data_IF_540284151333
#
_entry.id   IF_540284151333
#
_cell.length_a   1.000
_cell.length_b   1.000
_cell.length_c   1.000
_cell.angle_alpha   90.00
_cell.angle_beta   90.00
_cell.angle_gamma   90.00
#
_symmetry.space_group_name_H-M   'P 1'
#
loop_
_entity.id
_entity.type
_entity.pdbx_description
1 polymer ?
#
# COMPACT_ATOMS: atom_id res chain seq x y z
N UNK A 1 11.61 15.09 -0.94
CA UNK A 1 10.10 14.80 0.35
C UNK A 1 10.52 13.34 0.19
N UNK A 2 9.01 13.24 -0.53
CA UNK A 2 8.50 11.45 -0.48
C UNK A 2 9.61 10.24 -0.60
N UNK A 3 10.84 10.39 -1.09
CA UNK A 3 12.18 9.41 -0.83
C UNK A 3 12.15 9.30 0.25
N UNK A 4 12.73 10.70 0.69
CA UNK A 4 13.13 10.59 2.59
C UNK A 4 12.08 10.24 3.30
N UNK A 5 10.64 10.54 3.06
CA UNK A 5 9.32 10.15 3.91
C UNK A 5 10.08 8.51 4.20
N UNK A 6 9.89 7.77 2.89
CA UNK A 6 9.80 6.39 2.67
C UNK A 6 11.02 5.65 3.78
N UNK A 7 12.12 6.53 3.84
CA UNK A 7 13.07 6.10 4.39
C UNK A 7 13.39 6.47 5.68
N UNK A 8 12.54 7.08 6.34
CA UNK A 8 12.69 7.31 7.52
C UNK A 8 11.11 6.65 8.41
N UNK A 9 10.56 5.33 6.99
CA UNK A 9 9.74 4.67 7.67
C UNK A 9 10.38 3.38 8.38
N UNK A 10 11.36 3.34 7.47
CA UNK A 10 12.35 2.22 6.90
C UNK A 10 13.04 2.28 8.64
N UNK A 11 13.50 3.38 9.05
CA UNK A 11 14.26 3.41 10.34
C UNK A 11 13.06 3.46 11.13
N UNK A 12 12.00 3.61 10.97
CA UNK A 12 10.88 3.50 12.58
C UNK A 12 10.75 5.01 12.81
N UNK A 13 11.41 6.28 12.09
CA UNK A 13 10.94 7.54 12.35
C UNK A 13 9.45 8.10 12.39
N UNK A 14 8.82 7.58 12.04
CA UNK A 14 7.56 7.44 11.89
C UNK A 14 6.84 9.19 12.13
N UNK A 15 6.99 9.61 13.21
CA UNK A 15 6.62 10.78 13.38
C UNK A 15 7.35 12.05 12.53
N UNK A 16 8.57 12.08 11.97
CA UNK A 16 8.89 12.80 11.17
C UNK A 16 8.86 12.50 10.04
N UNK A 17 8.68 11.53 9.14
CA UNK A 17 8.02 10.66 8.27
C UNK A 17 6.20 11.43 8.33
N UNK A 18 5.54 11.29 9.14
CA UNK A 18 4.18 11.78 9.19
C UNK A 18 4.33 13.30 8.58
N UNK A 19 5.19 14.12 9.61
CA UNK A 19 5.56 15.61 8.99
C UNK A 19 5.73 15.71 7.69
N UNK A 20 6.68 15.24 7.07
CA UNK A 20 7.15 15.28 5.79
C UNK A 20 5.77 14.60 4.92
N UNK A 21 4.64 14.00 4.86
CA UNK A 21 3.70 13.65 4.32
C UNK A 21 2.44 14.41 4.45
N UNK A 22 2.43 15.12 5.72
CA UNK A 22 1.80 16.15 5.77
C UNK A 22 2.33 17.42 4.54
N UNK A 23 3.29 17.83 4.97
CA UNK A 23 3.72 18.89 3.88
C UNK A 23 3.85 18.51 2.00
N UNK A 24 3.99 17.24 1.81
CA UNK A 24 3.83 16.42 0.56
C UNK A 24 2.35 16.92 0.05
N UNK A 25 1.66 16.33 1.41
CA UNK A 25 0.05 17.40 0.61
C UNK A 25 -0.56 18.09 0.18
N UNK A 26 0.24 18.79 1.45
CA UNK A 26 -0.31 20.30 1.18
C UNK A 26 0.64 21.34 -0.02
N UNK A 27 1.85 20.28 -0.48
CA UNK A 27 2.36 20.93 -1.85
C UNK A 27 1.65 20.00 -2.95
N UNK A 28 1.14 18.69 -2.83
CA UNK A 28 0.69 17.79 -4.12
C UNK A 28 -0.77 17.12 -3.76
N UNK A 29 -1.86 18.22 -3.15
CA UNK A 29 -3.26 17.96 -3.10
C UNK A 29 -3.89 16.93 -4.64
N UNK A 30 -3.11 17.28 -5.63
CA UNK A 30 -3.87 16.54 -6.94
C UNK A 30 -3.79 15.30 -6.95
N UNK A 31 -2.68 14.55 -6.31
CA UNK A 31 -2.30 13.51 -6.04
C UNK A 31 -2.78 12.84 -4.98
N UNK A 32 -3.62 11.73 -5.64
CA UNK A 32 -4.06 10.47 -4.36
C UNK A 32 -3.08 9.48 -3.84
N UNK A 33 -1.79 9.64 -4.24
CA UNK A 33 -0.96 8.72 -3.34
C UNK A 33 -0.20 9.42 -2.07
N UNK A 34 -0.53 11.30 -2.35
CA UNK A 34 0.16 12.00 -1.42
C UNK A 34 -0.99 12.11 -0.04
N UNK A 35 -2.61 11.44 -0.35
CA UNK A 35 -3.45 11.01 0.78
C UNK A 35 -3.14 9.82 1.37
N UNK A 36 -2.79 8.63 0.19
CA UNK A 36 -2.42 7.45 0.44
C UNK A 36 -1.06 7.26 1.38
N UNK A 37 -0.14 8.30 0.86
CA UNK A 37 0.87 7.72 1.70
C UNK A 37 0.97 8.00 3.15
N UNK A 38 0.39 9.50 3.43
CA UNK A 38 0.07 10.10 5.02
C UNK A 38 -0.64 8.66 5.77
N UNK A 39 -1.87 8.57 4.80
CA UNK A 39 -2.65 7.50 5.62
C UNK A 39 -1.79 6.16 6.13
N UNK A 40 -1.41 5.77 5.09
CA UNK A 40 -0.25 4.61 5.59
C UNK A 40 0.23 4.43 6.61
N UNK A 41 1.13 5.89 6.59
CA UNK A 41 1.82 6.10 7.92
C UNK A 41 1.62 6.29 9.17
N UNK A 42 0.22 7.06 9.30
CA UNK A 42 -0.25 7.36 10.44
C UNK A 42 -1.05 5.84 11.06
N UNK A 43 -1.33 5.23 9.88
CA UNK A 43 -2.13 3.89 10.23
C UNK A 43 -0.59 3.06 10.92
N UNK A 44 0.40 2.98 10.33
CA UNK A 44 1.13 2.09 11.28
C UNK A 44 2.13 2.58 12.33
N UNK A 45 1.60 3.91 12.91
CA UNK A 45 2.15 4.35 13.95
C UNK A 45 1.21 4.14 14.87
N UNK A 46 -0.13 3.97 14.52
CA UNK A 46 -1.37 3.71 15.52
C UNK A 46 -1.30 2.30 15.68
N UNK A 47 -0.85 1.40 14.66
CA UNK A 47 -0.53 0.01 15.05
C UNK A 47 0.02 -0.70 15.92
N UNK A 48 1.13 0.62 16.33
CA UNK A 48 1.80 -0.10 16.90
C UNK A 48 1.79 0.06 18.97
N UNK A 49 1.09 -1.20 19.39
CA UNK A 49 0.53 -1.02 20.58
C UNK A 49 0.84 -0.57 21.56
N UNK A 50 2.53 -0.07 21.54
CA UNK A 50 3.14 0.85 22.88
C UNK A 50 2.73 2.25 22.52
N UNK A 51 3.15 2.52 21.29
CA UNK A 51 3.10 3.81 21.12
C UNK A 51 1.72 4.06 21.32
N UNK A 52 0.53 3.51 20.59
CA UNK A 52 -1.36 3.49 20.82
C UNK A 52 -1.24 3.82 22.71
N UNK A 53 -0.83 3.01 23.46
CA UNK A 53 -0.93 2.99 24.83
C UNK A 53 -0.23 3.96 25.56
N UNK A 54 0.70 4.66 24.88
CA UNK A 54 1.57 5.89 25.17
C UNK A 54 0.94 7.33 24.87
N UNK A 55 0.47 7.15 23.61
CA UNK A 55 -0.09 8.68 22.70
C UNK A 55 -2.09 8.03 22.81
N UNK A 56 -2.63 8.00 23.81
CA UNK A 56 -4.41 7.60 22.88
C UNK A 56 -4.84 8.44 22.88
N UNK A 57 -4.68 9.66 22.60
CA UNK A 57 -5.47 10.82 21.83
C UNK A 57 -4.93 10.90 20.76
N UNK A 58 -3.61 10.76 20.24
CA UNK A 58 -2.77 11.16 19.13
C UNK A 58 -3.25 10.04 18.36
N UNK A 59 -3.42 9.10 18.96
CA UNK A 59 -3.84 7.68 18.84
C UNK A 59 -4.88 7.49 17.70
N UNK A 60 -5.96 8.04 18.39
CA UNK A 60 -7.57 8.26 18.05
C UNK A 60 -7.59 9.23 17.16
N UNK A 61 -6.94 10.04 17.18
CA UNK A 61 -6.61 11.53 16.08
C UNK A 61 -6.12 10.71 14.79
N UNK A 62 -4.53 10.01 14.89
CA UNK A 62 -3.96 9.34 13.49
C UNK A 62 -4.73 7.96 12.65
N UNK A 63 -5.69 7.66 13.49
CA UNK A 63 -6.66 6.54 12.82
C UNK A 63 -7.85 7.23 12.05
N UNK A 64 -8.21 8.15 12.89
CA UNK A 64 -9.62 8.86 12.67
C UNK A 64 -9.28 9.49 10.90
N UNK A 65 -7.66 10.28 11.36
CA UNK A 65 -7.36 11.13 10.15
C UNK A 65 -6.55 10.11 9.09
N UNK A 66 -6.16 9.04 9.17
CA UNK A 66 -5.67 7.56 8.13
C UNK A 66 -7.00 7.49 7.45
N UNK A 67 -8.06 7.11 8.01
CA UNK A 67 -9.66 6.52 7.48
C UNK A 67 -9.90 8.09 6.63
N UNK A 68 -10.02 9.25 7.38
CA UNK A 68 -10.61 10.16 6.41
C UNK A 68 -9.81 10.29 5.01
N UNK A 69 -8.46 10.06 5.26
CA UNK A 69 -7.50 10.47 3.97
C UNK A 69 -7.82 9.31 3.14
N UNK A 70 -7.94 8.66 3.86
CA UNK A 70 -8.40 6.56 2.53
C UNK A 70 -9.75 6.96 1.75
N UNK A 71 -10.78 7.47 3.06
CA UNK A 71 -11.91 7.99 1.98
C UNK A 71 -12.08 8.86 1.08
N UNK A 72 -11.16 9.97 1.37
CA UNK A 72 -10.70 10.94 0.01
C UNK A 72 -10.09 10.49 -0.99
N UNK A 73 -9.60 9.46 -0.80
CA UNK A 73 -8.98 8.79 -2.08
C UNK A 73 -9.87 7.66 -3.04
N UNK A 74 -10.66 7.42 -1.88
CA UNK A 74 -11.72 6.38 -2.80
C UNK A 74 -13.03 7.12 -3.89
N UNK A 75 -13.25 8.57 -3.15
CA UNK A 75 -14.53 8.98 -3.46
C UNK A 75 -13.82 11.01 -4.43
N UNK A 76 -12.24 10.68 -3.93
CA UNK A 76 -11.78 11.94 -4.42
C UNK A 76 -11.92 11.95 -6.16
N UNK A 77 -12.00 12.92 -6.97
CA UNK A 77 -11.78 12.83 -8.33
C UNK A 77 -10.12 12.95 -9.31
N UNK A 78 -9.57 12.37 -9.48
CA UNK A 78 -8.11 12.17 -9.63
C UNK A 78 -8.31 11.78 -11.44
N UNK A 79 -6.81 12.31 -11.56
CA UNK A 79 -6.39 12.21 -13.36
C UNK A 79 -6.40 10.34 -13.61
N UNK A 80 -7.43 10.16 -14.71
CA UNK A 80 -7.57 9.04 -15.23
C UNK A 80 -6.24 7.90 -14.97
N UNK A 81 -5.04 9.13 -15.40
CA UNK A 81 -4.05 8.18 -15.34
C UNK A 81 -3.70 7.29 -14.13
N UNK A 82 -4.46 7.85 -13.47
CA UNK A 82 -4.15 6.77 -11.81
C UNK A 82 -5.42 6.29 -11.46
N UNK A 83 -6.09 5.90 -12.57
CA UNK A 83 -7.27 5.17 -12.13
C UNK A 83 -7.37 3.70 -11.08
N UNK A 84 -8.26 3.57 -10.35
CA UNK A 84 -8.18 2.10 -9.81
C UNK A 84 -7.71 2.37 -8.48
N UNK A 85 -6.77 3.34 -8.30
CA UNK A 85 -6.28 3.73 -6.80
C UNK A 85 -7.13 3.77 -5.90
N UNK A 86 -8.33 3.74 -6.57
CA UNK A 86 -9.69 3.88 -5.44
C UNK A 86 -9.58 2.79 -4.64
N UNK A 87 -9.85 1.52 -5.52
CA UNK A 87 -10.02 0.28 -5.43
C UNK A 87 -9.14 -0.15 -4.04
N UNK A 88 -7.62 0.01 -4.04
CA UNK A 88 -6.61 -0.19 -3.33
C UNK A 88 -6.80 0.31 -1.71
N UNK A 89 -7.62 2.06 -1.94
CA UNK A 89 -7.72 2.72 -0.52
C UNK A 89 -8.63 2.24 0.28
N UNK A 90 -9.62 1.62 -0.61
CA UNK A 90 -11.12 1.16 -0.01
C UNK A 90 -10.84 -0.25 0.60
N UNK A 91 -9.81 -1.17 0.09
CA UNK A 91 -9.45 -2.08 0.91
C UNK A 91 -9.25 -1.78 1.69
N UNK A 92 -7.87 -1.14 2.23
CA UNK A 92 -7.09 -0.62 3.46
C UNK A 92 -8.15 0.41 4.52
N UNK A 93 -9.07 1.13 3.75
CA UNK A 93 -9.96 1.74 4.93
C UNK A 93 -10.97 0.57 5.41
N UNK A 94 -11.25 -0.24 4.78
CA UNK A 94 -12.22 -1.17 5.14
C UNK A 94 -11.00 -2.18 6.44
N UNK A 95 -10.11 -2.49 5.81
CA UNK A 95 -9.21 -3.19 6.83
C UNK A 95 -8.85 -2.01 8.60
N UNK A 96 -8.78 -0.94 7.96
CA UNK A 96 -8.20 0.16 8.93
C UNK A 96 -9.87 0.09 10.36
N UNK A 97 -10.98 -0.30 9.34
CA UNK A 97 -12.53 0.15 10.08
C UNK A 97 -12.82 -1.69 11.04
N UNK A 98 -12.01 -2.62 10.20
CA UNK A 98 -12.36 -3.62 10.89
C UNK A 98 -11.62 -4.15 12.22
N UNK A 99 -10.05 -3.33 11.87
CA UNK A 99 -8.90 -3.20 13.09
C UNK A 99 -9.60 -2.56 14.51
N UNK A 100 -9.96 -1.27 14.09
CA UNK A 100 -10.72 -0.50 14.77
C UNK A 100 -12.19 -1.71 15.76
N UNK A 101 -12.92 -1.96 15.17
CA UNK A 101 -13.87 -2.20 15.69
C UNK A 101 -13.33 -3.72 16.80
N UNK A 102 -12.36 -4.47 16.26
CA UNK A 102 -11.83 -5.51 17.05
C UNK A 102 -11.03 -5.02 17.79
N UNK A 103 -10.01 -4.34 18.05
CA UNK A 103 -9.07 -3.90 18.92
C UNK A 103 -9.50 -2.68 20.05
N UNK A 104 -10.35 -2.14 19.39
CA UNK A 104 -10.89 -0.65 20.75
C UNK A 104 -12.33 -0.63 20.63
N UNK A 105 -12.70 -0.81 22.09
CA UNK A 105 -13.88 -0.79 22.48
C UNK A 105 -14.78 0.53 21.82
N UNK A 106 -16.44 -0.04 22.29
CA UNK A 106 -17.34 0.86 21.21
C UNK A 106 -17.86 2.67 21.59
N UNK A 107 -16.51 2.81 23.04
CA UNK A 107 -17.14 3.96 23.53
C UNK A 107 -15.85 4.89 23.68
N UNK A 108 -14.69 4.34 22.62
CA UNK A 108 -13.90 5.56 22.38
C UNK A 108 -14.71 6.91 21.50
N UNK A 109 -14.51 7.62 22.29
CA UNK A 109 -15.38 9.38 22.23
C UNK A 109 -14.34 10.00 21.24
N UNK A 110 -13.29 9.58 20.58
CA UNK A 110 -13.03 10.77 19.76
C UNK A 110 -12.64 10.03 18.52
N UNK A 111 -13.00 8.75 17.98
CA UNK A 111 -12.35 8.00 16.96
C UNK A 111 -13.67 8.43 16.14
N UNK A 112 -12.96 9.43 15.17
CA UNK A 112 -13.87 9.97 13.81
C UNK A 112 -13.89 8.95 12.79
N UNK A 113 -15.54 8.27 11.82
CA UNK A 113 -15.21 7.32 11.31
C UNK A 113 -16.09 8.04 9.95
N UNK A 114 -15.46 8.20 8.41
CA UNK A 114 -16.01 8.57 7.61
C UNK A 114 -17.60 7.83 7.33
N UNK A 115 -18.19 7.81 6.73
CA UNK A 115 -19.74 7.50 6.47
C UNK A 115 -19.05 7.11 5.04
N UNK A 116 -19.80 5.37 4.90
CA UNK A 116 -19.48 4.45 3.63
C UNK A 116 -21.11 3.98 3.20
N UNK A 117 -20.94 4.09 1.80
CA UNK A 117 -21.89 3.06 1.32
C UNK A 117 -21.50 1.94 2.08
N UNK A 118 -22.92 1.32 2.91
CA UNK A 118 -22.68 -0.06 2.94
C UNK A 118 -22.37 -1.34 1.99
N UNK A 119 -22.32 -1.23 0.55
CA UNK A 119 -21.75 -2.22 -0.39
C UNK A 119 -20.54 -1.83 -0.32
N UNK A 120 -20.26 -0.79 -0.03
CA UNK A 120 -18.62 -0.48 -0.05
C UNK A 120 -17.89 -0.78 1.20
N UNK A 121 -18.84 -1.38 2.39
CA UNK A 121 -18.23 -1.67 4.25
C UNK A 121 -18.22 -3.25 3.46
N UNK A 122 -16.82 -3.64 4.07
CA UNK A 122 -16.40 -5.10 4.57
C UNK A 122 -14.85 -5.75 3.78
N UNK A 123 -14.68 -5.65 4.51
CA UNK A 123 -13.26 -7.29 4.09
C UNK A 123 -13.18 -8.05 3.26
N UNK A 124 -12.52 -7.88 1.98
CA UNK A 124 -12.35 -9.04 0.97
C UNK A 124 -11.18 -10.16 1.78
N UNK A 125 -11.99 -10.80 1.58
CA UNK A 125 -11.25 -12.60 1.87
C UNK A 125 -10.26 -12.52 1.03
N UNK A 126 -8.88 -12.22 1.70
CA UNK A 126 -7.57 -12.14 0.57
C UNK A 126 -6.37 -13.12 1.54
N UNK A 127 -6.19 -14.40 1.44
CA UNK A 127 -5.22 -15.04 2.21
C UNK A 127 -3.83 -14.33 1.84
N UNK A 128 -3.45 -13.78 0.41
CA UNK A 128 -2.44 -12.84 -0.47
C UNK A 128 -2.52 -11.70 -0.64
N UNK A 129 -2.06 -11.01 0.05
CA UNK A 129 -1.88 -9.81 -0.90
C UNK A 129 -0.39 -8.59 -1.41
N UNK A 130 -0.14 -8.78 -2.33
CA UNK A 130 1.06 -7.97 -2.28
C UNK A 130 1.00 -6.59 -3.25
N UNK A 131 1.53 -5.71 -2.84
CA UNK A 131 1.56 -3.94 -2.74
C UNK A 131 3.14 -3.52 -3.30
N UNK A 132 3.65 -3.39 -4.66
CA UNK A 132 4.38 -2.81 -4.98
C UNK A 132 4.37 -0.97 -5.13
N UNK A 133 5.38 -0.29 -4.22
CA UNK A 133 4.54 0.96 -4.40
C UNK A 133 6.46 1.76 -4.90
N UNK A 134 6.31 2.58 -5.44
CA UNK A 134 7.50 3.12 -5.85
C UNK A 134 7.68 4.92 -5.41
N UNK A 135 9.01 5.43 -5.56
CA UNK A 135 9.56 6.57 -4.69
C UNK A 135 9.21 7.85 -6.13
N UNK A 136 9.19 7.49 -7.09
CA UNK A 136 9.57 8.29 -8.15
C UNK A 136 8.09 8.61 -9.13
N UNK A 137 7.34 9.65 -9.70
CA UNK A 137 6.67 9.92 -10.49
C UNK A 137 6.91 9.85 -12.13
N UNK A 138 5.81 9.98 -12.88
CA UNK A 138 6.89 8.97 -14.03
C UNK A 138 7.86 7.90 -14.43
N UNK A 139 7.29 7.25 -13.95
CA UNK A 139 8.30 6.11 -13.36
C UNK A 139 7.35 4.80 -13.72
N UNK A 140 8.03 3.74 -14.42
CA UNK A 140 7.21 2.57 -15.38
C UNK A 140 7.95 1.18 -14.50
N UNK A 141 6.76 1.18 -13.49
CA UNK A 141 7.59 -0.09 -12.75
C UNK A 141 6.13 -1.25 -12.63
N UNK A 142 6.56 -2.17 -13.03
CA UNK A 142 5.81 -3.59 -12.86
C UNK A 142 6.03 -4.52 -11.79
N UNK A 143 5.04 -4.93 -11.19
CA UNK A 143 4.72 -5.89 -10.16
C UNK A 143 4.70 -7.33 -11.04
N UNK A 144 5.71 -8.45 -11.03
CA UNK A 144 5.68 -9.97 -11.35
C UNK A 144 5.77 -10.64 -10.25
N UNK A 145 4.47 -11.41 -10.09
CA UNK A 145 4.29 -12.60 -9.14
C UNK A 145 4.80 -13.99 -10.04
N UNK A 146 5.29 -14.80 -9.31
CA UNK A 146 5.72 -16.04 -9.74
C UNK A 146 5.53 -17.00 -8.67
N UNK A 147 3.84 -17.48 -9.33
CA UNK A 147 2.88 -18.58 -8.35
C UNK A 147 3.86 -20.33 -8.03
N UNK A 148 3.53 -20.86 -7.17
CA UNK A 148 4.12 -22.03 -6.81
C UNK A 148 3.70 -23.07 -7.90
N UNK A 149 2.74 -22.87 -8.81
CA UNK A 149 2.56 -23.48 -10.27
C UNK A 149 3.39 -23.18 -11.71
N UNK A 150 4.27 -22.49 -10.97
CA UNK A 150 5.05 -21.65 -12.51
C UNK A 150 4.48 -20.75 -13.00
N UNK A 151 3.52 -20.25 -12.69
CA UNK A 151 2.88 -19.15 -13.23
C UNK A 151 3.34 -18.12 -13.16
N UNK A 152 2.79 -16.96 -14.08
CA UNK A 152 3.88 -15.65 -13.95
C UNK A 152 2.50 -14.80 -13.78
N UNK A 153 3.00 -13.74 -13.19
CA UNK A 153 0.92 -12.85 -13.38
C UNK A 153 1.82 -11.29 -13.08
N UNK A 154 1.10 -10.38 -14.14
CA UNK A 154 1.60 -9.56 -14.35
C UNK A 154 1.05 -8.95 -15.33
N UNK A 155 1.07 -7.30 -15.66
CA UNK A 155 0.11 -6.27 -16.35
C UNK A 155 -0.54 -7.33 -18.12
N UNK A 156 0.44 -8.04 -18.57
CA UNK A 156 0.14 -8.40 -19.68
C UNK A 156 -0.45 -9.65 -19.29
N UNK A 157 -0.68 -11.07 -18.45
CA UNK A 157 -1.34 -11.69 -17.67
C UNK A 157 -1.69 -11.34 -16.57
N UNK A 158 -2.76 -10.95 -15.99
CA UNK A 158 -2.72 -10.06 -14.97
C UNK A 158 -4.30 -11.06 -13.98
N UNK A 159 -4.23 -12.12 -14.59
CA UNK A 159 -4.88 -13.59 -14.00
C UNK A 159 -4.03 -14.87 -13.66
N UNK A 160 -4.85 -15.72 -13.04
CA UNK A 160 -4.04 -16.47 -12.58
C UNK A 160 -4.64 -18.41 -12.54
N UNK A 161 -4.43 -19.71 -13.15
CA UNK A 161 -4.79 -20.40 -12.71
C UNK A 161 -5.42 -20.94 -11.32
N UNK A 162 -5.25 -20.55 -10.16
CA UNK A 162 -4.82 -20.69 -8.67
C UNK A 162 -6.25 -19.30 -8.49
N UNK A 163 -6.37 -18.53 -9.07
CA UNK A 163 -7.49 -17.14 -9.18
C UNK A 163 -6.37 -15.94 -8.69
N UNK A 164 -5.48 -15.64 -8.83
CA UNK A 164 -4.62 -14.68 -8.55
C UNK A 164 -4.80 -13.44 -9.86
N UNK A 165 -4.80 -12.57 -9.05
CA UNK A 165 -5.22 -11.03 -9.79
C UNK A 165 -4.32 -10.06 -9.58
N UNK A 166 -3.68 -9.16 -10.45
CA UNK A 166 -3.14 -8.19 -10.66
C UNK A 166 -4.06 -7.19 -11.19
N UNK A 167 -3.99 -5.76 -10.28
CA UNK A 167 -4.65 -4.44 -10.61
C UNK A 167 -4.42 -4.00 -12.19
N UNK A 168 -4.75 -3.19 -12.16
CA UNK A 168 -4.44 -2.48 -13.19
C UNK A 168 -3.05 -1.43 -13.39
N UNK A 169 -2.53 -1.45 -14.38
CA UNK A 169 -0.98 -1.35 -14.81
C UNK A 169 -1.00 0.33 -14.45
N UNK A 170 -0.51 1.06 -13.91
CA UNK A 170 0.08 2.04 -13.77
C UNK A 170 1.17 2.80 -14.31
N UNK A 171 1.14 2.94 -16.19
CA UNK A 171 2.10 3.16 -16.32
C UNK A 171 3.07 4.80 -16.44
N UNK A 172 1.84 5.61 -15.85
CA UNK A 172 2.11 7.13 -15.86
C UNK A 172 2.17 7.61 -14.67
N UNK A 173 2.49 7.33 -13.80
CA UNK A 173 2.12 7.96 -12.64
C UNK A 173 3.21 6.74 -10.93
N UNK A 174 3.00 7.37 -9.94
CA UNK A 174 2.99 6.75 -8.98
C UNK A 174 2.48 5.56 -9.20
N UNK A 175 2.66 4.34 -8.34
CA UNK A 175 1.87 3.09 -8.31
C UNK A 175 1.32 3.31 -7.09
N UNK A 176 0.34 2.80 -6.48
CA UNK A 176 0.87 0.93 -6.42
C UNK A 176 0.49 0.30 -7.61
N UNK A 177 1.48 -1.27 -7.96
CA UNK A 177 0.91 -2.01 -8.62
C UNK A 177 0.20 -3.33 -7.16
N UNK A 178 -0.73 -4.10 -6.98
CA UNK A 178 -1.21 -4.61 -6.03
C UNK A 178 -1.39 -5.79 -7.11
N UNK A 179 -1.20 -6.95 -6.14
CA UNK A 179 -1.56 -8.31 -6.45
C UNK A 179 -2.74 -9.20 -5.45
N UNK A 180 -3.57 -9.97 -5.08
CA UNK A 180 -4.50 -10.38 -4.41
C UNK A 180 -4.58 -11.64 -4.97
N UNK A 181 -4.53 -12.74 -3.62
CA UNK A 181 -5.48 -14.05 -4.08
C UNK A 181 -5.62 -14.62 -2.99
N UNK A 182 -7.28 -15.10 -3.24
CA UNK A 182 -8.11 -15.27 -2.08
C UNK A 182 -7.84 -16.38 -0.98
N UNK A 183 -7.32 -17.52 -1.73
CA UNK A 183 -6.89 -19.07 -1.48
C UNK A 183 -5.31 -19.24 -1.82
N UNK A 184 -4.35 -18.87 -1.16
CA UNK A 184 -2.83 -19.41 -1.38
C UNK A 184 -2.61 -20.53 -1.51
N UNK A 185 -2.30 -21.18 -2.31
CA UNK A 185 -1.82 -22.84 -2.35
C UNK A 185 -0.67 -22.71 -1.74
N UNK A 186 -0.22 -23.88 -1.13
CA UNK A 186 1.51 -23.84 -0.18
C UNK A 186 2.53 -23.75 -1.22
N UNK A 187 3.52 -23.18 -1.14
CA UNK A 187 4.56 -23.17 -1.70
C UNK A 187 5.18 -21.72 -1.81
N UNK A 188 6.27 -21.32 -2.45
CA UNK A 188 7.02 -20.03 -2.99
C UNK A 188 6.30 -19.62 -4.05
N UNK A 189 6.15 -18.36 -3.46
CA UNK A 189 5.79 -17.23 -4.46
C UNK A 189 6.89 -15.91 -4.70
N UNK A 190 7.58 -16.10 -5.83
CA UNK A 190 8.31 -14.91 -5.60
C UNK A 190 7.73 -13.67 -6.12
N UNK A 191 8.38 -12.70 -5.73
CA UNK A 191 7.93 -11.12 -6.19
C UNK A 191 9.02 -10.48 -7.07
N UNK A 192 8.93 -9.83 -7.96
CA UNK A 192 9.61 -9.26 -9.13
C UNK A 192 9.16 -7.98 -9.58
N UNK A 193 10.23 -6.67 -9.57
CA UNK A 193 9.66 -5.74 -9.87
C UNK A 193 10.57 -5.65 -11.19
N UNK A 194 9.52 -4.94 -12.56
CA UNK A 194 10.60 -4.98 -13.87
C UNK A 194 9.98 -3.44 -14.12
N UNK A 195 11.24 -2.76 -14.01
CA UNK A 195 11.94 -1.19 -14.20
C UNK A 195 11.70 -1.01 -15.71
N UNK A 196 10.90 -0.65 -16.25
CA UNK A 196 10.92 -0.39 -17.50
C UNK A 196 11.82 1.05 -18.12
N UNK A 197 11.84 2.25 -17.11
CA UNK A 197 12.07 3.77 -17.26
C UNK A 197 11.75 4.69 -16.75
N UNK A 198 12.43 5.76 -16.53
CA UNK A 198 11.49 6.94 -16.57
C UNK A 198 11.29 7.87 -16.90
N UNK A 199 10.48 9.00 -17.55
CA UNK A 199 10.70 9.95 -18.82
C UNK A 199 11.29 11.11 -18.04
N UNK A 200 11.29 11.17 -16.94
CA UNK A 200 11.83 12.51 -16.09
C UNK A 200 13.29 12.83 -16.83
N UNK A 201 13.25 14.12 -17.71
CA UNK A 201 14.67 14.63 -18.50
C UNK A 201 15.81 14.93 -18.01
N UNK A 202 15.87 15.05 -16.36
CA UNK A 202 16.45 15.17 -15.89
C UNK A 202 17.27 14.56 -14.25
N UNK A 203 18.01 13.99 -14.32
CA UNK A 203 19.15 12.92 -13.35
C UNK A 203 18.08 11.97 -13.34
N UNK A 204 18.03 10.50 -13.55
CA UNK A 204 17.86 9.60 -13.46
C UNK A 204 18.31 8.98 -12.24
N UNK A 205 18.00 9.30 -10.98
CA UNK A 205 18.11 8.88 -9.40
C UNK A 205 17.99 7.31 -9.65
N UNK A 206 18.17 6.28 -8.82
CA UNK A 206 17.83 4.88 -8.48
C UNK A 206 16.62 5.23 -7.81
N UNK A 207 15.55 4.53 -8.54
CA UNK A 207 14.29 4.38 -8.04
C UNK A 207 14.16 3.48 -6.69
N UNK A 208 13.90 3.72 -5.55
CA UNK A 208 13.39 3.07 -4.54
C UNK A 208 12.00 2.39 -4.68
N UNK A 209 11.33 0.72 -4.99
CA UNK A 209 10.49 0.07 -4.65
C UNK A 209 10.19 -0.62 -3.10
N UNK A 210 9.31 -0.67 -2.92
CA UNK A 210 9.06 -1.08 -1.68
C UNK A 210 7.53 -2.05 -1.95
N UNK A 211 7.59 -3.65 -1.67
CA UNK A 211 6.83 -4.32 -1.67
C UNK A 211 6.17 -4.88 -0.57
N UNK A 212 5.02 -4.54 0.07
CA UNK A 212 4.45 -4.71 1.41
C UNK A 212 3.55 -6.16 0.98
N UNK A 213 4.02 -6.87 2.06
CA UNK A 213 3.50 -8.63 1.76
C UNK A 213 2.54 -8.68 2.46
N UNK A 214 1.63 -8.65 2.43
CA UNK A 214 0.60 -9.45 3.90
C UNK A 214 -0.14 -11.23 3.51
N UNK A 215 -0.23 -11.53 4.96
CA UNK A 215 -0.99 -13.07 4.42
C UNK A 215 -2.03 -12.75 5.54
N UNK A 216 -3.28 -13.48 5.25
CA UNK A 216 -4.20 -13.35 5.77
C UNK A 216 -4.66 -12.10 6.14
N UNK A 217 -5.15 -11.23 5.19
CA UNK A 217 -5.65 -10.00 5.01
C UNK A 217 -7.00 -9.74 6.13
N UNK A 218 -6.25 -8.34 6.82
CA UNK A 218 -7.62 -8.45 7.98
C UNK A 218 -8.12 -8.92 8.46
N UNK A 219 -7.19 -10.30 9.03
CA UNK A 219 -7.81 -11.29 10.00
C UNK A 219 -6.58 -10.98 11.37
N UNK A 220 -7.12 -11.64 12.00
CA UNK A 220 -6.44 -11.71 13.67
C UNK A 220 -4.83 -12.38 13.47
N UNK A 221 -4.65 -13.38 12.68
CA UNK A 221 -3.21 -13.54 12.47
C UNK A 221 -2.90 -13.10 11.02
N UNK A 222 -2.78 -11.89 10.63
CA UNK A 222 -2.38 -11.00 9.76
C UNK A 222 -0.93 -10.89 9.87
N UNK A 223 -0.32 -11.31 8.93
CA UNK A 223 1.04 -10.90 8.95
C UNK A 223 1.15 -10.00 7.99
N UNK A 224 2.29 -9.05 7.89
CA UNK A 224 3.14 -8.05 7.25
C UNK A 224 4.19 -8.19 6.63
N UNK A 225 5.13 -7.96 5.80
CA UNK A 225 6.26 -8.00 5.79
C UNK A 225 6.37 -6.55 4.59
N UNK A 226 7.58 -5.73 4.61
CA UNK A 226 8.00 -4.99 3.95
C UNK A 226 9.10 -5.42 3.60
N UNK A 227 9.57 -5.04 2.09
CA UNK A 227 11.13 -5.15 2.01
C UNK A 227 11.28 -4.09 0.74
N UNK A 228 12.43 -3.48 0.52
CA UNK A 228 12.65 -2.16 -0.06
C UNK A 228 13.69 -2.64 -0.79
N UNK A 229 13.52 -2.38 -2.17
CA UNK A 229 14.83 -2.58 -3.21
C UNK A 229 15.20 -1.31 -3.71
N UNK A 230 16.36 -0.46 -4.24
CA UNK A 230 16.51 0.16 -5.17
C UNK A 230 17.23 -0.41 -6.27
N UNK A 231 16.19 0.09 -7.46
CA UNK A 231 16.66 -0.21 -8.64
C UNK A 231 17.78 1.17 -9.42
N UNK A 232 18.45 0.55 -10.32
CA UNK A 232 19.24 1.19 -10.64
C UNK A 232 20.29 1.15 -12.21
N UNK A 233 19.51 -0.29 -12.69
CA UNK A 233 19.31 -0.54 -13.96
C UNK A 233 17.74 -0.24 -14.93
N UNK A 234 17.53 0.38 -15.92
CA UNK A 234 16.54 0.76 -16.23
C UNK A 234 16.32 -0.49 -17.55
N UNK A 235 15.52 -1.05 -17.98
CA UNK A 235 15.14 -2.62 -18.48
C UNK A 235 15.76 -3.60 -17.62
N UNK A 236 16.38 -3.36 -16.36
CA UNK A 236 16.63 -4.93 -15.22
C UNK A 236 14.91 -5.44 -14.82
N UNK A 237 15.25 -6.54 -14.61
CA UNK A 237 14.19 -7.47 -13.47
C UNK A 237 14.67 -7.39 -12.23
N UNK A 238 14.20 -6.87 -11.36
CA UNK A 238 14.83 -7.22 -10.13
C UNK A 238 14.08 -8.00 -8.65
N UNK A 239 14.91 -9.07 -8.29
CA UNK A 239 14.09 -9.57 -7.06
C UNK A 239 14.00 -9.03 -5.87
N UNK A 240 13.06 -8.52 -5.78
CA UNK A 240 12.32 -7.73 -4.55
C UNK A 240 12.18 -8.77 -3.14
N UNK A 241 11.93 -10.21 -3.36
CA UNK A 241 11.68 -10.93 -2.79
C UNK A 241 10.89 -11.96 -2.65
N UNK A 242 10.61 -13.04 -1.93
CA UNK A 242 9.63 -13.92 -1.69
C UNK A 242 8.49 -14.31 -0.42
N UNK A 243 7.74 -14.84 -0.48
CA UNK A 243 6.92 -15.67 0.31
C UNK A 243 6.32 -16.72 0.16
N UNK A 244 6.44 -17.55 1.29
CA UNK A 244 6.47 -18.95 1.41
C UNK A 244 5.05 -19.17 2.39
N UNK A 245 3.73 -20.03 1.74
CA UNK A 245 3.10 -20.41 2.22
C UNK A 245 2.68 -21.81 2.45
N UNK A 246 2.96 -22.01 3.63
CA UNK A 246 2.45 -23.77 4.15
C UNK A 246 1.11 -24.19 4.59
#
# INVERSE_FOLDING_TARGET
MRVVAYRLIDVGELDIAVQLFEDILEMRPEEPQSYRDLATVLAQRWENPGWRLAHPQQADQDISRAMALLHQVVFGRWDQRLSEIEVIALMELNRLMAKVDRLLPEDRLYIVRPELDPRLAGVLDVGLRIVLNWDSDLTDVDLWVTEPTGNHVFFSHPRSAIGGLLSRDFTQGYGPEEYVLKQPIAGKYAVRAKYYGSRQRTLLGPVTVKAVIFTNWAQLDETKRELTLRLDQVNDMADVGQVWIN
#
